data_IF_059313435079
#
_entry.id   IF_059313435079
#
_cell.length_a   1.000
_cell.length_b   1.000
_cell.length_c   1.000
_cell.angle_alpha   90.00
_cell.angle_beta   90.00
_cell.angle_gamma   90.00
#
_symmetry.space_group_name_H-M   'P 1'
#
loop_
_entity.id
_entity.type
_entity.pdbx_description
1 polymer ?
#
# COMPACT_ATOMS: atom_id res chain seq x y z
N UNK A 1 23.66 9.87 8.39
CA UNK A 1 22.55 8.82 9.19
C UNK A 1 23.03 7.80 8.63
N UNK A 2 23.21 6.86 8.86
CA UNK A 2 23.73 5.29 8.24
C UNK A 2 22.24 4.66 7.94
N UNK A 3 22.61 3.82 6.52
CA UNK A 3 21.66 3.10 6.02
C UNK A 3 20.64 2.60 6.72
N UNK A 4 21.10 1.48 7.76
CA UNK A 4 20.54 0.42 8.49
C UNK A 4 20.14 1.75 9.33
N UNK A 5 19.97 2.71 10.14
CA UNK A 5 19.15 3.55 10.78
C UNK A 5 18.32 4.25 9.67
N UNK A 6 17.83 4.07 8.10
CA UNK A 6 17.56 4.52 7.49
C UNK A 6 16.00 3.65 6.80
N UNK A 7 16.47 2.41 7.06
CA UNK A 7 15.51 1.10 6.89
C UNK A 7 14.76 1.23 7.85
N UNK A 8 15.58 0.95 9.37
CA UNK A 8 14.43 0.84 10.46
C UNK A 8 13.65 1.83 10.62
N UNK A 9 14.01 2.98 10.58
CA UNK A 9 12.79 3.90 10.62
C UNK A 9 11.80 3.61 9.44
N UNK A 10 11.96 3.43 8.29
CA UNK A 10 10.96 3.49 7.64
C UNK A 10 10.31 2.45 7.72
N UNK A 11 10.93 1.33 8.23
CA UNK A 11 10.00 -0.34 7.78
C UNK A 11 9.21 0.19 9.60
N UNK A 12 9.56 0.57 10.83
CA UNK A 12 8.61 1.37 12.14
C UNK A 12 7.81 2.03 11.35
N UNK A 13 7.88 3.44 10.66
CA UNK A 13 6.40 4.17 10.24
C UNK A 13 6.22 3.54 9.18
N UNK A 14 6.23 2.27 8.22
CA UNK A 14 5.26 1.16 7.79
C UNK A 14 4.16 0.73 8.35
N UNK A 15 5.02 0.21 9.31
CA UNK A 15 4.31 -0.53 10.46
C UNK A 15 3.23 -0.30 11.34
N UNK A 16 3.79 0.86 11.71
CA UNK A 16 2.97 1.88 12.41
C UNK A 16 1.66 2.26 11.32
N UNK A 17 1.97 2.89 9.91
CA UNK A 17 0.89 3.37 9.43
C UNK A 17 -0.29 2.07 8.99
N UNK A 18 0.33 0.83 8.75
CA UNK A 18 -0.06 -0.32 8.56
C UNK A 18 -1.13 -0.61 9.71
N UNK A 19 -0.67 -0.54 10.77
CA UNK A 19 -1.45 -1.30 11.97
C UNK A 19 -2.73 0.29 12.18
N UNK A 20 -2.60 1.06 11.31
CA UNK A 20 -3.28 2.38 11.95
C UNK A 20 -5.03 2.33 11.32
N UNK A 21 -5.86 1.95 12.08
CA UNK A 21 -6.91 2.18 11.66
C UNK A 21 -8.15 2.65 11.13
N UNK A 22 -7.48 4.23 10.78
CA UNK A 22 -7.94 5.48 9.86
C UNK A 22 -7.50 5.09 8.63
N UNK A 23 -6.05 4.61 8.22
CA UNK A 23 -5.23 4.36 7.22
C UNK A 23 -6.46 3.11 6.42
N UNK A 24 -6.32 2.13 6.99
CA UNK A 24 -7.18 1.17 6.32
C UNK A 24 -8.36 1.30 6.29
N UNK A 25 -9.16 1.49 6.48
CA UNK A 25 -11.04 2.55 6.47
C UNK A 25 -10.24 3.28 5.13
N UNK A 26 -9.54 4.34 5.45
CA UNK A 26 -9.72 5.28 4.33
C UNK A 26 -9.23 4.71 2.87
N UNK A 27 -8.15 3.55 3.04
CA UNK A 27 -7.90 2.90 1.98
C UNK A 27 -8.64 1.94 1.14
N UNK A 28 -9.19 1.12 2.29
CA UNK A 28 -10.61 0.57 1.78
C UNK A 28 -11.92 0.95 1.20
N UNK A 29 -12.11 2.35 1.64
CA UNK A 29 -13.52 3.07 1.54
C UNK A 29 -12.88 3.71 -0.31
N UNK A 30 -11.95 4.46 -0.33
CA UNK A 30 -11.25 4.59 -1.68
C UNK A 30 -11.24 3.24 -2.83
N UNK A 31 -11.05 2.29 -2.71
CA UNK A 31 -10.69 1.15 -3.36
C UNK A 31 -11.89 0.56 -3.37
N UNK A 32 -13.20 0.66 -3.15
CA UNK A 32 -14.56 0.15 -2.90
C UNK A 32 -15.21 1.65 -3.98
N UNK A 33 -14.78 2.46 -3.36
CA UNK A 33 -15.88 3.89 -4.90
C UNK A 33 -15.32 2.99 -5.64
N UNK A 34 -14.25 3.08 -6.05
CA UNK A 34 -13.43 3.18 -7.38
C UNK A 34 -13.67 1.76 -7.99
N UNK A 35 -13.89 0.41 -7.67
CA UNK A 35 -14.25 -0.79 -8.04
C UNK A 35 -15.71 -0.61 -8.36
N UNK A 36 -16.78 0.51 -7.46
CA UNK A 36 -18.39 0.68 -7.72
C UNK A 36 -18.19 1.11 -9.13
N UNK A 37 -17.03 2.33 -9.16
CA UNK A 37 -17.19 3.49 -10.32
C UNK A 37 -16.49 2.47 -12.04
N UNK A 38 -15.88 1.63 -11.71
CA UNK A 38 -15.55 0.35 -12.61
C UNK A 38 -17.20 -0.47 -13.29
N UNK A 39 -17.30 -0.97 -12.16
CA UNK A 39 -18.69 -1.93 -12.03
C UNK A 39 -19.77 -1.26 -12.66
N UNK A 40 -20.46 0.20 -12.25
CA UNK A 40 -20.91 0.70 -12.55
C UNK A 40 -20.92 1.51 -13.70
N UNK A 41 -20.19 1.83 -14.30
CA UNK A 41 -20.10 2.40 -16.01
C UNK A 41 -20.12 1.86 -16.82
N UNK A 42 -20.62 2.26 -18.13
CA UNK A 42 -20.87 1.54 -19.51
C UNK A 42 -19.49 0.74 -19.94
N UNK A 43 -19.65 -0.38 -20.27
CA UNK A 43 -18.76 -0.91 -21.17
C UNK A 43 -17.78 0.00 -22.22
N UNK A 44 -18.36 0.82 -22.58
CA UNK A 44 -17.96 2.15 -23.58
C UNK A 44 -17.42 2.98 -22.84
N UNK A 45 -17.18 3.14 -21.85
CA UNK A 45 -16.50 4.16 -21.15
C UNK A 45 -15.23 3.90 -20.71
N UNK A 46 -14.00 3.36 -21.06
CA UNK A 46 -12.82 2.94 -21.51
C UNK A 46 -12.03 3.64 -20.78
N UNK A 47 -12.05 5.22 -20.77
CA UNK A 47 -11.44 6.35 -20.05
C UNK A 47 -11.36 6.33 -18.85
N UNK A 48 -12.65 6.26 -18.37
CA UNK A 48 -13.36 6.19 -17.10
C UNK A 48 -12.75 5.05 -15.86
N UNK A 49 -13.20 3.52 -16.80
CA UNK A 49 -12.92 2.33 -16.23
C UNK A 49 -11.24 2.52 -16.06
N UNK A 50 -10.69 2.67 -17.04
CA UNK A 50 -8.94 2.82 -16.70
C UNK A 50 -8.33 3.57 -15.88
N UNK A 51 -9.19 4.86 -15.62
CA UNK A 51 -8.85 6.10 -14.02
C UNK A 51 -9.12 5.31 -12.99
N UNK A 52 -10.13 4.56 -13.08
CA UNK A 52 -10.33 3.98 -11.60
C UNK A 52 -9.61 2.59 -11.57
N UNK A 53 -9.50 1.68 -12.49
CA UNK A 53 -8.17 1.07 -12.61
C UNK A 53 -7.03 1.19 -11.42
N UNK A 54 -6.40 2.37 -12.50
CA UNK A 54 -4.99 3.01 -12.14
C UNK A 54 -5.25 3.51 -11.18
N UNK A 55 -6.15 3.93 -10.36
CA UNK A 55 -6.33 4.68 -8.70
C UNK A 55 -6.24 3.52 -7.97
N UNK A 56 -7.37 1.70 -8.16
CA UNK A 56 -6.58 0.97 -7.60
C UNK A 56 -5.52 0.00 -7.48
N UNK A 57 -4.91 0.04 -8.86
CA UNK A 57 -3.49 -0.36 -8.81
C UNK A 57 -2.74 0.64 -7.97
N UNK A 58 -2.33 1.82 -7.64
CA UNK A 58 -1.78 3.00 -7.15
C UNK A 58 -1.93 2.68 -5.50
N UNK A 59 -3.31 2.28 -5.37
CA UNK A 59 -3.38 1.97 -3.64
C UNK A 59 -2.80 0.46 -3.21
N UNK A 60 -3.01 -0.13 -4.25
CA UNK A 60 -1.99 -1.68 -4.21
C UNK A 60 -0.55 -1.47 -4.07
N UNK A 61 0.06 -0.58 -4.96
CA UNK A 61 1.59 -1.08 -5.15
C UNK A 61 2.20 0.20 -3.82
N UNK A 62 1.04 1.44 -2.97
CA UNK A 62 1.85 1.86 -2.14
C UNK A 62 1.49 0.75 -0.90
N UNK A 63 0.58 -0.20 -0.72
CA UNK A 63 0.30 -0.88 0.23
C UNK A 63 1.34 -2.14 0.46
N UNK A 64 1.85 -2.45 -0.87
CA UNK A 64 3.03 -3.46 -1.37
C UNK A 64 4.25 -3.03 -0.91
N UNK A 65 4.46 -1.76 -0.83
CA UNK A 65 5.82 -1.32 -0.86
C UNK A 65 6.07 -0.90 0.79
N UNK A 66 4.85 -0.36 1.42
CA UNK A 66 4.86 -0.26 3.15
C UNK A 66 5.54 -1.65 3.61
N UNK A 67 4.80 -3.02 2.70
CA UNK A 67 5.34 -4.30 3.64
C UNK A 67 6.56 -4.06 3.14
N UNK A 68 6.88 -4.38 2.31
CA UNK A 68 8.39 -4.02 1.76
C UNK A 68 9.04 -3.54 2.70
N UNK A 69 9.11 -2.40 2.88
CA UNK A 69 9.74 -2.38 4.35
C UNK A 69 9.78 -2.30 5.44
N UNK A 70 8.67 -3.06 5.90
CA UNK A 70 8.66 -3.73 7.35
C UNK A 70 9.26 -4.89 7.50
N UNK A 71 9.26 -5.63 6.03
CA UNK A 71 10.28 -7.07 5.82
C UNK A 71 11.54 -6.84 5.83
N UNK A 72 12.08 -5.51 5.54
CA UNK A 72 13.40 -4.97 4.82
C UNK A 72 13.71 -4.77 6.65
N UNK A 73 12.90 -4.14 7.58
CA UNK A 73 13.05 -4.03 8.70
C UNK A 73 13.41 -5.53 9.76
N UNK A 74 12.20 -6.37 9.10
CA UNK A 74 12.61 -7.77 10.08
C UNK A 74 13.62 -8.42 9.80
N UNK A 75 14.14 -8.29 8.98
CA UNK A 75 15.44 -9.02 8.02
C UNK A 75 16.59 -8.62 8.53
N UNK A 76 16.81 -7.12 8.96
CA UNK A 76 17.82 -6.50 9.41
C UNK A 76 18.07 -6.39 11.54
N UNK A 77 16.51 -6.86 11.75
CA UNK A 77 16.45 -7.09 13.10
C UNK A 77 16.59 -8.65 13.49
N UNK A 78 16.43 -9.74 12.24
CA UNK A 78 16.56 -11.05 12.67
C UNK A 78 17.72 -11.89 12.08
N UNK A 79 18.88 -11.49 12.47
CA UNK A 79 19.83 -11.59 12.16
C UNK A 79 20.03 -13.37 12.08
N UNK A 80 19.65 -13.93 10.57
CA UNK A 80 19.33 -15.46 9.75
C UNK A 80 20.40 -16.14 10.97
N UNK A 81 19.83 -17.27 12.02
CA UNK A 81 20.41 -18.34 12.36
C UNK A 81 21.28 -19.25 11.18
N UNK A 82 22.09 -18.91 11.07
CA UNK A 82 22.92 -20.25 10.07
C UNK A 82 23.68 -20.90 11.19
#
# INVERSE_FOLDING_TARGET
MDEQTLILQRGTAAEELLANEAFIVVVNELYNQRFAEITGSDIGDTKKREQCFLQIRALQDISTELRSWVHNKDSLLSPTEE
#
